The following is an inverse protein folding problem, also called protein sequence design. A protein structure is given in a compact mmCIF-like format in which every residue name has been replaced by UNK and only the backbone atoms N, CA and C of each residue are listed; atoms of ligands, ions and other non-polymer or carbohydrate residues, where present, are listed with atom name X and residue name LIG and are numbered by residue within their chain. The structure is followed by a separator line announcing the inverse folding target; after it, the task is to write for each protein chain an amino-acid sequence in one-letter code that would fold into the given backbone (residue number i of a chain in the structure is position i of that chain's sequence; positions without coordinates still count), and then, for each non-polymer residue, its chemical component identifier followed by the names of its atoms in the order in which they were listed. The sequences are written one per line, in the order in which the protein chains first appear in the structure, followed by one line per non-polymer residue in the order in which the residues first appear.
data_IF_701284870434
#
_entry.id   IF_701284870434
#
_cell.length_a   1.000
_cell.length_b   1.000
_cell.length_c   1.000
_cell.angle_alpha   90.00
_cell.angle_beta   90.00
_cell.angle_gamma   90.00
#
_symmetry.space_group_name_H-M   'P 1'
#
loop_
_entity.id
_entity.type
_entity.pdbx_description
1 polymer ?
#
# COMPACT_ATOMS: atom_id res chain seq x y z
N UNK A 1 8.48 20.13 9.47
CA UNK A 1 8.15 19.54 10.13
C UNK A 1 6.28 19.85 11.26
N UNK A 2 5.31 20.59 10.37
CA UNK A 2 4.07 21.06 10.76
C UNK A 2 3.09 20.06 9.81
N UNK A 3 3.45 19.27 8.95
CA UNK A 3 2.34 18.27 8.32
C UNK A 3 2.36 16.80 9.18
N UNK A 4 2.22 16.91 10.55
CA UNK A 4 1.99 15.64 11.13
C UNK A 4 0.82 15.91 12.37
N UNK A 5 0.35 16.82 11.75
CA UNK A 5 -0.97 17.39 12.96
C UNK A 5 -2.28 16.20 12.64
N UNK A 6 -2.65 15.71 13.77
CA UNK A 6 -4.28 14.84 13.97
C UNK A 6 -4.68 15.71 14.96
N UNK A 7 -5.63 15.90 14.58
CA UNK A 7 -7.02 16.30 15.83
C UNK A 7 -8.31 15.65 16.11
N UNK A 8 -8.82 15.23 16.91
CA UNK A 8 -10.44 14.41 17.48
C UNK A 8 -11.09 15.21 17.72
N UNK A 9 -12.15 15.67 16.77
CA UNK A 9 -13.36 16.09 17.54
C UNK A 9 -14.75 15.22 17.42
N UNK A 10 -15.39 14.14 18.79
CA UNK A 10 -15.80 13.35 18.72
C UNK A 10 -15.42 12.37 18.44
N UNK A 11 -15.82 11.70 17.22
CA UNK A 11 -15.58 10.46 16.69
C UNK A 11 -14.97 10.56 15.04
N UNK A 12 -14.66 11.94 15.18
CA UNK A 12 -13.79 12.57 13.81
C UNK A 12 -12.37 12.67 14.17
N UNK A 13 -11.78 12.19 12.86
CA UNK A 13 -10.02 12.22 12.79
C UNK A 13 -9.55 13.25 11.93
N UNK A 14 -9.39 14.25 12.18
CA UNK A 14 -8.16 15.01 10.56
C UNK A 14 -6.90 14.20 11.32
N UNK A 15 -6.10 13.82 9.60
CA UNK A 15 -5.07 13.96 9.66
C UNK A 15 -3.79 14.10 8.70
N UNK A 16 -3.06 15.23 8.62
CA UNK A 16 -2.40 15.80 7.56
C UNK A 16 -1.57 14.75 6.91
N UNK A 17 -1.76 14.68 5.89
CA UNK A 17 -1.16 13.78 5.19
C UNK A 17 0.07 13.11 5.17
N UNK A 18 1.64 13.93 6.20
CA UNK A 18 2.31 13.22 6.24
C UNK A 18 2.23 13.01 7.28
N UNK A 19 1.43 12.68 8.68
CA UNK A 19 1.64 11.58 9.41
C UNK A 19 1.67 10.08 8.77
N UNK A 20 2.16 9.20 9.49
CA UNK A 20 2.60 7.62 9.61
C UNK A 20 1.23 6.83 9.93
N UNK A 21 1.01 5.91 9.16
CA UNK A 21 -0.29 5.18 9.07
C UNK A 21 -0.27 4.33 10.77
N UNK A 22 1.02 3.88 11.06
CA UNK A 22 1.46 3.10 12.63
C UNK A 22 0.73 4.10 13.77
N UNK A 23 1.36 5.25 13.63
CA UNK A 23 1.00 6.28 14.74
C UNK A 23 -0.17 6.87 14.57
N UNK A 24 -0.65 7.37 13.43
CA UNK A 24 -2.51 7.46 13.34
C UNK A 24 -3.45 6.22 14.42
N UNK A 25 -2.80 4.79 13.97
CA UNK A 25 -3.73 3.62 13.93
C UNK A 25 -3.61 3.77 15.90
N UNK A 26 -2.10 4.34 16.48
CA UNK A 26 -1.94 4.25 17.58
C UNK A 26 -3.03 4.95 18.29
N UNK A 27 -2.39 6.43 17.97
CA UNK A 27 -3.06 7.71 18.53
C UNK A 27 -4.94 7.17 18.75
N UNK A 28 -5.39 6.87 17.72
CA UNK A 28 -6.76 6.77 17.51
C UNK A 28 -7.46 5.47 18.40
N UNK A 29 -6.66 4.69 18.77
CA UNK A 29 -6.88 3.23 19.84
C UNK A 29 -6.42 3.64 21.13
N UNK A 30 -5.41 4.97 21.35
CA UNK A 30 -5.74 5.26 23.01
C UNK A 30 -6.90 6.30 23.34
N UNK A 31 -7.40 6.92 22.13
CA UNK A 31 -9.00 7.24 23.24
C UNK A 31 -9.98 6.52 22.55
N UNK A 32 -9.84 5.34 22.55
CA UNK A 32 -11.19 3.83 22.07
C UNK A 32 -12.09 4.58 20.78
N UNK A 33 -10.75 4.60 19.66
CA UNK A 33 -11.23 4.78 18.51
C UNK A 33 -11.01 3.91 18.04
N UNK A 34 -11.87 2.77 16.71
CA UNK A 34 -12.11 1.60 16.35
C UNK A 34 -12.20 2.18 14.57
N UNK A 35 -11.34 1.61 13.45
CA UNK A 35 -11.22 1.99 12.11
C UNK A 35 -10.56 2.06 11.49
N UNK A 36 -9.04 1.87 11.70
CA UNK A 36 -7.91 2.46 11.47
C UNK A 36 -7.02 1.21 12.27
N UNK A 37 -7.14 -0.02 12.75
CA UNK A 37 -6.12 -0.86 13.01
C UNK A 37 -5.18 -1.46 12.29
N UNK A 38 -6.21 -1.23 11.30
CA UNK A 38 -5.10 -2.47 9.63
C UNK A 38 -3.92 -1.40 9.17
N UNK A 39 -3.93 -0.29 9.61
CA UNK A 39 -2.55 0.58 9.63
C UNK A 39 -1.57 0.43 10.27
N UNK A 40 -1.96 -0.07 11.04
CA UNK A 40 -0.63 -0.34 12.33
C UNK A 40 0.31 -1.33 12.12
N UNK A 41 0.35 -1.99 10.54
CA UNK A 41 1.19 -2.68 10.23
C UNK A 41 1.85 -1.95 8.66
N UNK A 42 1.09 -0.94 7.95
CA UNK A 42 1.48 -0.46 6.82
C UNK A 42 2.83 0.69 6.99
N UNK A 43 3.83 0.42 6.32
CA UNK A 43 4.73 1.44 6.41
C UNK A 43 4.60 2.59 4.97
N UNK A 44 4.07 3.63 5.51
CA UNK A 44 3.47 4.82 5.11
C UNK A 44 3.04 5.60 5.65
N UNK A 45 2.74 6.49 5.45
CA UNK A 45 1.70 7.85 5.13
C UNK A 45 0.31 8.22 4.96
N UNK A 46 -0.34 9.07 5.63
CA UNK A 46 -1.89 9.11 5.00
C UNK A 46 -2.16 9.46 3.71
N UNK A 47 -1.15 10.38 3.34
CA UNK A 47 -0.93 10.95 1.68
C UNK A 47 -0.96 9.47 0.74
N UNK A 48 -0.03 8.48 0.85
CA UNK A 48 0.12 7.31 0.58
C UNK A 48 -1.02 6.55 0.52
N UNK A 49 -1.20 6.05 1.86
CA UNK A 49 -2.78 5.72 1.97
C UNK A 49 -4.17 6.05 1.29
N UNK A 50 -4.16 7.28 2.04
CA UNK A 50 -5.33 7.63 0.61
C UNK A 50 -4.95 7.43 -0.77
N UNK A 51 -3.48 7.83 -1.45
CA UNK A 51 -3.79 7.98 -2.57
C UNK A 51 -4.03 6.50 -3.22
N UNK A 52 -3.32 5.23 -2.16
CA UNK A 52 -3.52 4.11 -2.85
C UNK A 52 -4.59 3.42 -2.70
N UNK A 53 -5.89 4.01 -1.71
CA UNK A 53 -6.87 3.57 -1.11
C UNK A 53 -6.00 2.54 0.03
N UNK A 54 -5.83 2.15 0.39
CA UNK A 54 -4.84 1.41 0.99
C UNK A 54 -5.48 0.53 2.23
N UNK A 55 -5.30 -1.12 1.88
CA UNK A 55 -6.01 -1.66 2.76
C UNK A 55 -5.35 -3.21 2.97
N UNK A 56 -5.72 -3.64 4.36
CA UNK A 56 -5.21 -4.89 4.68
C UNK A 56 -6.30 -5.36 5.71
N UNK A 57 -6.40 -6.74 5.67
CA UNK A 57 -7.62 -7.26 6.61
C UNK A 57 -8.74 -7.27 6.57
N UNK A 58 -8.87 -6.96 5.02
CA UNK A 58 -10.46 -6.95 4.86
C UNK A 58 -10.85 -5.22 5.12
N UNK A 59 -10.51 -4.68 5.62
CA UNK A 59 -10.52 -3.20 5.90
C UNK A 59 -9.64 -1.93 4.73
N UNK A 60 -9.91 -1.43 4.12
CA UNK A 60 -9.25 0.12 3.66
C UNK A 60 -9.77 1.08 4.10
N UNK A 61 -9.20 2.75 3.39
CA UNK A 61 -8.82 3.52 3.88
C UNK A 61 -10.38 4.09 3.63
N UNK A 62 -11.08 3.86 2.66
CA UNK A 62 -12.21 4.35 2.04
C UNK A 62 -13.57 3.67 3.55
N UNK A 63 -13.59 2.86 3.57
CA UNK A 63 -14.32 1.98 4.94
C UNK A 63 -14.64 3.26 6.12
N UNK A 64 -13.60 4.37 6.01
CA UNK A 64 -13.90 5.45 7.37
C UNK A 64 -13.33 6.38 6.51
N UNK A 65 -12.55 6.98 5.41
CA UNK A 65 -12.60 8.17 4.93
C UNK A 65 -14.01 8.63 5.01
N UNK A 66 -14.19 10.41 5.08
CA UNK A 66 -15.19 11.22 5.16
C UNK A 66 -14.92 12.14 3.64
N UNK A 67 -13.92 13.21 4.24
CA UNK A 67 -13.43 13.89 2.87
C UNK A 67 -12.04 14.55 3.00
N UNK A 68 -11.39 14.79 1.86
CA UNK A 68 -9.95 15.10 2.16
C UNK A 68 -9.88 16.92 1.35
N UNK A 69 -8.98 17.41 2.25
CA UNK A 69 -8.31 18.93 1.51
C UNK A 69 -7.45 18.41 0.78
N UNK A 70 -7.40 19.36 -0.41
CA UNK A 70 -6.85 19.32 -1.62
C UNK A 70 -6.46 20.22 -2.29
N UNK A 71 -4.90 20.45 -2.69
CA UNK A 71 -4.32 21.38 -3.65
C UNK A 71 -4.49 20.59 -4.69
N UNK A 72 -5.51 21.78 -5.61
CA UNK A 72 -5.57 21.69 -7.31
C UNK A 72 -3.85 22.75 -7.52
N UNK A 73 -3.45 21.50 -8.10
CA UNK A 73 -2.66 21.82 -9.07
C UNK A 73 -2.44 22.70 -10.23
N UNK A 74 -3.50 22.28 -10.65
CA UNK A 74 -3.87 23.49 -12.04
C UNK A 74 -4.38 24.86 -11.53
N UNK A 75 -5.24 24.90 -10.98
CA UNK A 75 -6.10 26.25 -10.15
C UNK A 75 -5.11 27.08 -9.25
N UNK A 76 -4.40 25.96 -8.76
CA UNK A 76 -3.94 26.36 -7.55
C UNK A 76 -4.25 26.97 -6.53
N UNK A 77 -5.91 26.22 -6.01
CA UNK A 77 -6.66 26.46 -5.14
C UNK A 77 -6.54 25.26 -4.02
N UNK A 78 -6.85 25.39 -2.85
CA UNK A 78 -7.59 24.22 -1.74
C UNK A 78 -8.95 24.27 -2.49
N UNK A 79 -8.89 22.92 -2.64
CA UNK A 79 -10.79 22.39 -2.65
C UNK A 79 -10.66 21.30 -1.85
N UNK A 80 -12.07 21.21 -1.46
CA UNK A 80 -12.43 19.84 -0.78
C UNK A 80 -13.50 18.62 -1.11
N UNK A 81 -13.29 17.88 -1.13
CA UNK A 81 -13.76 16.56 -2.11
C UNK A 81 -14.26 15.86 -1.25
N UNK A 82 -15.52 15.15 -0.83
CA UNK A 82 -16.06 13.69 0.05
C UNK A 82 -15.72 12.58 -0.52
N UNK A 83 -15.93 11.58 0.30
CA UNK A 83 -15.97 10.15 -0.32
C UNK A 83 -16.28 9.60 -1.63
N UNK A 84 -17.23 9.98 -1.95
CA UNK A 84 -17.47 9.43 -3.36
C UNK A 84 -17.01 9.73 -4.17
N UNK A 85 -16.35 11.67 -4.09
CA UNK A 85 -15.70 12.03 -4.74
C UNK A 85 -14.45 11.34 -5.17
N UNK A 86 -13.78 11.28 -4.07
CA UNK A 86 -12.93 10.19 -4.46
C UNK A 86 -12.35 9.01 -5.28
N UNK A 87 -13.78 8.95 -5.55
CA UNK A 87 -13.71 7.63 -6.73
C UNK A 87 -12.55 6.80 -6.18
N UNK A 88 -12.74 5.76 -5.08
CA UNK A 88 -11.97 4.84 -4.62
C UNK A 88 -12.62 3.66 -5.20
N UNK A 89 -11.19 2.78 -5.76
CA UNK A 89 -11.71 1.50 -5.83
C UNK A 89 -10.36 0.62 -5.30
N UNK A 90 -10.36 -0.53 -5.63
CA UNK A 90 -9.00 -1.31 -5.09
C UNK A 90 -8.03 -0.80 -5.46
N UNK A 91 -6.76 0.07 -4.85
CA UNK A 91 -5.14 0.56 -4.84
C UNK A 91 -5.46 1.66 -6.12
N UNK A 92 -6.77 1.96 -5.91
CA UNK A 92 -6.97 3.76 -6.50
C UNK A 92 -7.80 4.65 -5.84
N UNK A 93 -6.94 5.47 -6.28
CA UNK A 93 -8.00 7.01 -5.91
C UNK A 93 -7.67 8.30 -7.20
N UNK A 94 -8.99 9.19 -7.09
CA UNK A 94 -9.03 10.60 -7.49
C UNK A 94 -7.38 11.07 -7.79
N UNK A 95 -6.68 10.91 -6.45
CA UNK A 95 -5.23 11.04 -6.41
C UNK A 95 -4.41 10.58 -7.73
N UNK A 96 -4.63 9.71 -8.19
CA UNK A 96 -3.86 8.67 -9.60
C UNK A 96 -3.68 10.14 -10.70
N UNK A 97 -4.59 10.63 -10.65
CA UNK A 97 -4.99 12.01 -11.86
C UNK A 97 -3.60 13.34 -11.93
N UNK A 98 -2.80 12.72 -11.09
CA UNK A 98 -1.63 13.96 -10.28
C UNK A 98 -2.09 15.53 -10.44
N UNK A 99 -3.49 15.68 -10.65
CA UNK A 99 -3.95 17.12 -10.36
C UNK A 99 -3.61 17.60 -9.01
N UNK A 100 -4.07 16.93 -8.10
CA UNK A 100 -4.26 16.71 -6.76
C UNK A 100 -3.42 15.87 -5.80
N UNK A 101 -2.77 17.20 -4.72
CA UNK A 101 -2.15 16.77 -3.55
C UNK A 101 -3.06 17.07 -2.32
N UNK A 102 -2.67 15.86 -1.67
CA UNK A 102 -3.65 15.36 -0.29
C UNK A 102 -2.60 16.34 0.54
N UNK A 103 -3.31 17.58 1.24
CA UNK A 103 -2.80 17.71 2.24
C UNK A 103 -3.64 17.35 3.78
N UNK A 104 -4.60 17.01 4.32
CA UNK A 104 -5.51 16.06 4.82
C UNK A 104 -6.49 15.61 4.41
N UNK A 105 -6.68 14.40 5.39
CA UNK A 105 -7.68 14.03 5.11
C UNK A 105 -8.46 13.81 6.66
N UNK A 106 -9.78 13.50 6.78
CA UNK A 106 -11.13 13.46 7.48
C UNK A 106 -11.26 11.93 7.35
N UNK A 107 -11.34 10.97 8.92
CA UNK A 107 -12.19 10.07 8.73
C UNK A 107 -12.90 9.86 9.91
N UNK A 108 -14.16 8.72 9.94
CA UNK A 108 -15.11 9.08 10.52
C UNK A 108 -14.96 7.77 11.33
N UNK A 109 -14.40 7.49 13.05
CA UNK A 109 -14.16 5.68 13.43
C UNK A 109 -15.78 6.11 14.66
N UNK A 110 -15.27 4.33 14.80
CA UNK A 110 -16.07 4.29 15.97
C UNK A 110 -15.91 3.61 17.50
N UNK A 111 -16.30 4.37 18.03
CA UNK A 111 -16.18 3.61 20.06
C UNK A 111 -15.87 2.50 20.09
N UNK A 112 -14.90 2.11 20.53
CA UNK A 112 -15.02 0.42 20.94
C UNK A 112 -13.93 0.40 22.08
N UNK A 113 -14.11 -1.29 22.98
CA UNK A 113 -13.54 -1.48 24.25
C UNK A 113 -11.76 -1.31 23.61
N UNK A 114 -11.26 -0.42 24.38
CA UNK A 114 -9.51 -0.72 23.96
C UNK A 114 -8.74 -2.13 23.91
N UNK A 115 -9.39 -2.75 24.37
CA UNK A 115 -9.08 -4.01 24.87
C UNK A 115 -8.88 -5.15 23.28
N UNK A 116 -10.00 -4.70 22.91
CA UNK A 116 -10.51 -5.24 21.29
C UNK A 116 -9.84 -4.25 20.39
N UNK A 117 -9.63 -3.52 20.17
CA UNK A 117 -8.49 -2.76 19.67
C UNK A 117 -7.08 -2.81 19.65
N UNK A 118 -6.80 -3.22 20.74
CA UNK A 118 -5.74 -3.74 20.78
C UNK A 118 -5.40 -5.15 20.28
N UNK A 119 -6.14 -5.86 20.64
CA UNK A 119 -5.89 -7.32 20.31
C UNK A 119 -6.50 -7.46 18.98
N UNK A 120 -7.01 -6.56 18.17
CA UNK A 120 -7.09 -6.33 16.70
C UNK A 120 -5.83 -6.32 15.96
N UNK A 121 -5.10 -4.75 17.00
CA UNK A 121 -3.84 -4.72 16.00
C UNK A 121 -2.86 -5.57 16.49
N UNK A 122 -2.67 -5.91 17.47
CA UNK A 122 -1.75 -7.21 17.71
C UNK A 122 -1.67 -8.34 16.71
N UNK A 123 -3.22 -8.88 16.50
CA UNK A 123 -3.20 -9.82 15.11
C UNK A 123 -2.89 -9.52 14.31
N UNK A 124 -2.89 -8.15 13.52
CA UNK A 124 -2.64 -7.67 12.17
C UNK A 124 -1.18 -7.44 12.45
N UNK A 125 -0.43 -7.42 13.83
CA UNK A 125 1.21 -7.46 13.13
C UNK A 125 1.47 -8.30 13.47
N UNK A 126 0.96 -8.97 14.25
CA UNK A 126 1.62 -11.12 14.34
C UNK A 126 1.09 -11.33 13.09
N UNK A 127 0.66 -11.71 12.21
CA UNK A 127 0.06 -12.29 10.85
C UNK A 127 1.34 -11.19 10.01
N UNK A 128 1.67 -9.95 9.81
CA UNK A 128 2.62 -9.40 8.83
C UNK A 128 3.71 -10.07 9.11
N UNK A 129 4.56 -9.84 10.53
CA UNK A 129 5.59 -10.57 10.95
C UNK A 129 6.17 -12.09 10.81
N UNK A 130 4.74 -12.95 10.55
CA UNK A 130 4.80 -14.28 10.09
C UNK A 130 4.82 -14.69 8.99
N UNK A 131 4.58 -13.90 7.64
CA UNK A 131 4.50 -14.04 6.60
C UNK A 131 4.84 -12.67 5.55
N UNK A 132 5.40 -11.77 5.91
CA UNK A 132 5.95 -10.76 5.08
C UNK A 132 7.29 -10.26 5.73
N UNK A 133 8.06 -10.13 4.83
CA UNK A 133 9.66 -9.66 5.10
C UNK A 133 9.96 -8.68 6.22
N UNK A 134 10.72 -8.41 7.34
CA UNK A 134 11.32 -7.44 7.98
C UNK A 134 11.51 -6.31 7.78
N UNK A 135 11.04 -5.29 7.95
CA UNK A 135 11.62 -3.82 7.36
C UNK A 135 13.49 -3.58 7.38
N UNK A 136 13.85 -4.42 8.02
CA UNK A 136 15.52 -5.07 7.80
C UNK A 136 15.80 -5.38 6.51
N UNK A 137 15.02 -6.18 5.62
CA UNK A 137 15.30 -6.78 4.71
C UNK A 137 14.18 -6.14 3.66
N UNK A 138 15.25 -4.84 2.95
CA UNK A 138 15.34 -3.56 1.90
C UNK A 138 13.73 -4.21 0.88
N UNK A 139 12.63 -3.82 1.30
CA UNK A 139 11.41 -4.23 -0.08
C UNK A 139 10.48 -3.28 -0.08
N UNK A 140 10.10 -3.51 -1.31
CA UNK A 140 8.48 -2.67 -1.94
C UNK A 140 7.58 -2.95 -1.90
N UNK A 141 7.19 -3.62 -0.85
CA UNK A 141 6.07 -4.11 -0.64
C UNK A 141 5.73 -5.69 -1.38
N UNK A 142 3.99 -6.05 -1.31
CA UNK A 142 3.53 -6.53 -2.68
C UNK A 142 4.14 -6.44 -3.93
N UNK A 143 4.21 -6.63 -4.63
CA UNK A 143 5.12 -6.56 -6.06
C UNK A 143 4.22 -6.39 -6.82
N UNK A 144 2.66 -7.40 -6.97
CA UNK A 144 1.68 -7.34 -8.08
C UNK A 144 -0.26 -7.08 -7.23
N UNK A 145 -0.57 -6.54 -7.91
CA UNK A 145 -1.69 -6.39 -7.30
C UNK A 145 -2.66 -7.78 -7.44
N UNK A 146 -3.51 -8.13 -6.76
CA UNK A 146 -4.18 -9.44 -6.59
C UNK A 146 -5.38 -8.85 -7.99
N UNK A 147 -5.53 -10.02 -8.94
CA UNK A 147 -6.54 -10.32 -9.97
C UNK A 147 -7.85 -10.68 -8.93
N UNK A 148 -8.89 -10.20 -9.99
CA UNK A 148 -10.46 -10.86 -9.24
C UNK A 148 -10.08 -11.79 -9.05
N UNK A 149 -10.80 -11.90 -7.73
CA UNK A 149 -11.15 -13.72 -7.50
C UNK A 149 -10.11 -14.87 -7.28
N UNK A 150 -8.67 -13.84 -6.84
CA UNK A 150 -7.58 -14.89 -6.58
C UNK A 150 -6.32 -14.06 -6.08
N UNK A 151 -5.57 -14.65 -5.32
CA UNK A 151 -4.06 -14.03 -4.96
C UNK A 151 -3.01 -14.19 -5.70
N UNK A 152 -2.46 -12.79 -6.04
CA UNK A 152 -1.20 -12.69 -7.19
C UNK A 152 -0.04 -13.64 -5.75
N UNK A 153 -0.21 -13.43 -4.31
CA UNK A 153 1.10 -14.49 -4.04
C UNK A 153 0.28 -16.03 -4.28
N UNK A 154 -0.84 -16.28 -3.62
CA UNK A 154 -0.96 -17.71 -4.01
C UNK A 154 -0.69 -18.50 -5.94
N UNK A 155 -1.13 -17.47 -6.86
CA UNK A 155 -0.71 -17.94 -8.43
C UNK A 155 0.49 -17.84 -8.24
N UNK A 156 1.40 -16.90 -7.80
CA UNK A 156 3.02 -16.76 -7.73
C UNK A 156 3.38 -18.41 -7.21
N UNK A 157 3.16 -18.69 -6.28
CA UNK A 157 4.05 -19.54 -5.17
C UNK A 157 3.46 -21.11 -5.90
N UNK A 158 2.39 -21.28 -6.46
CA UNK A 158 1.71 -22.12 -6.99
C UNK A 158 2.37 -22.33 -8.89
N UNK A 159 3.10 -21.23 -9.27
CA UNK A 159 3.78 -21.01 -10.32
C UNK A 159 5.81 -21.49 -10.08
N UNK A 160 5.38 -21.82 -9.04
CA UNK A 160 7.20 -21.99 -8.55
C UNK A 160 7.90 -20.84 -8.39
N UNK A 161 7.73 -19.57 -8.37
CA UNK A 161 8.75 -18.31 -8.64
C UNK A 161 9.71 -18.41 -7.74
N UNK A 162 9.13 -18.77 -6.44
CA UNK A 162 10.13 -19.06 -5.22
C UNK A 162 11.53 -19.84 -5.20
N UNK A 163 11.84 -20.65 -6.18
CA UNK A 163 13.04 -21.34 -6.98
C UNK A 163 13.60 -20.38 -8.09
N UNK A 164 13.43 -19.00 -8.09
CA UNK A 164 14.28 -18.39 -9.41
C UNK A 164 15.08 -17.55 -8.46
N UNK A 165 16.43 -17.61 -8.98
CA UNK A 165 17.04 -17.19 -8.62
C UNK A 165 17.75 -15.54 -9.48
N UNK A 166 18.30 -14.95 -8.73
CA UNK A 166 19.36 -13.58 -9.22
C UNK A 166 20.62 -13.18 -8.23
N UNK A 167 21.15 -12.92 -8.72
CA UNK A 167 22.51 -12.48 -7.89
C UNK A 167 21.86 -11.23 -6.61
N UNK A 168 21.47 -10.55 -7.17
CA UNK A 168 20.84 -8.84 -5.99
C UNK A 168 19.68 -9.21 -5.40
N UNK A 169 18.84 -9.88 -5.89
CA UNK A 169 17.25 -9.78 -5.52
C UNK A 169 17.05 -11.51 -4.87
N UNK A 170 16.20 -11.92 -4.38
CA UNK A 170 15.38 -13.06 -4.27
C UNK A 170 13.96 -13.02 -4.01
N UNK A 171 13.21 -13.71 -4.24
CA UNK A 171 12.16 -14.27 -3.68
C UNK A 171 11.46 -14.40 -2.25
N UNK A 172 10.51 -13.66 -1.41
CA UNK A 172 10.48 -13.78 0.22
C UNK A 172 10.04 -15.30 0.23
N UNK A 173 10.40 -16.11 1.00
CA UNK A 173 10.29 -17.59 1.07
C UNK A 173 8.63 -17.79 1.96
N UNK A 174 8.36 -16.93 2.18
CA UNK A 174 7.02 -16.94 3.55
C UNK A 174 5.89 -16.55 2.17
N UNK A 175 5.95 -15.71 1.56
CA UNK A 175 5.07 -14.76 0.71
C UNK A 175 5.67 -14.49 -0.66
N UNK A 176 5.34 -15.54 -1.64
CA UNK A 176 5.68 -15.64 -3.04
C UNK A 176 5.75 -13.82 -3.84
N UNK A 177 4.57 -13.05 -3.70
CA UNK A 177 4.75 -11.77 -3.96
C UNK A 177 5.18 -10.17 -3.10
N UNK A 178 7.04 -11.05 -2.92
CA UNK A 178 7.32 -10.15 -2.52
C UNK A 178 8.85 -10.52 -2.71
N UNK A 179 9.73 -8.95 -3.23
CA UNK A 179 11.05 -9.05 -3.67
C UNK A 179 11.71 -8.40 -2.71
N UNK A 180 12.97 -9.26 -2.49
CA UNK A 180 13.97 -8.50 -1.33
C UNK A 180 15.25 -8.25 -2.00
N UNK A 181 15.70 -7.02 -1.89
CA UNK A 181 17.23 -6.93 -1.80
C UNK A 181 18.36 -7.39 -1.00
N UNK A 182 19.17 -8.10 -1.89
CA UNK A 182 20.16 -8.77 -1.02
C UNK A 182 21.27 -7.84 0.18
N UNK A 183 21.26 -6.45 -1.28
CA UNK A 183 21.97 -5.60 -0.44
C UNK A 183 22.50 -4.47 -2.01
N UNK A 184 22.75 -5.48 -2.86
CA UNK A 184 23.37 -4.30 -4.32
C UNK A 184 22.62 -4.38 -5.56
N UNK A 185 21.06 -4.84 -5.30
CA UNK A 185 20.42 -4.97 -6.18
C UNK A 185 19.80 -3.40 -7.10
N UNK A 186 19.69 -3.56 -8.27
CA UNK A 186 19.62 -2.19 -8.77
C UNK A 186 18.17 -2.78 -9.30
N UNK A 187 17.54 -1.00 -9.89
CA UNK A 187 15.83 -1.28 -10.70
C UNK A 187 16.02 -2.29 -11.45
N UNK A 188 17.00 -2.38 -12.65
CA UNK A 188 16.70 -3.65 -13.54
C UNK A 188 16.70 -4.83 -12.92
N UNK A 189 18.16 -5.36 -11.97
CA UNK A 189 17.59 -6.58 -11.17
C UNK A 189 15.88 -6.40 -10.52
N UNK A 190 15.62 -5.86 -10.38
CA UNK A 190 14.14 -5.86 -9.76
C UNK A 190 13.12 -5.88 -11.25
N UNK A 191 13.24 -5.37 -11.94
CA UNK A 191 11.94 -5.30 -13.19
C UNK A 191 12.66 -6.80 -13.89
N UNK A 192 13.94 -6.98 -14.38
CA UNK A 192 13.96 -8.56 -14.69
C UNK A 192 13.16 -9.47 -13.84
N UNK A 193 13.52 -9.77 -11.97
CA UNK A 193 12.78 -10.81 -11.35
C UNK A 193 10.99 -10.53 -11.49
N UNK A 194 10.56 -9.19 -11.84
CA UNK A 194 9.42 -9.06 -11.85
C UNK A 194 8.65 -9.60 -13.13
N UNK A 195 9.10 -9.31 -14.28
CA UNK A 195 9.21 -9.68 -15.51
C UNK A 195 8.90 -11.68 -15.33
N UNK A 196 9.81 -12.45 -14.84
CA UNK A 196 9.89 -13.65 -14.94
C UNK A 196 8.96 -14.28 -13.89
N UNK A 197 8.59 -13.29 -13.01
CA UNK A 197 7.12 -13.57 -12.13
C UNK A 197 5.78 -13.67 -12.81
N UNK A 198 6.16 -12.13 -13.68
CA UNK A 198 4.54 -12.25 -14.26
C UNK A 198 4.72 -13.18 -15.71
N UNK A 199 5.47 -13.80 -16.18
CA UNK A 199 5.57 -14.99 -17.27
C UNK A 199 5.27 -15.83 -17.09
N UNK A 200 5.68 -16.10 -16.01
CA UNK A 200 5.70 -17.76 -15.19
C UNK A 200 3.53 -17.73 -14.60
N UNK A 201 3.47 -16.94 -13.98
CA UNK A 201 1.42 -16.39 -13.84
C UNK A 201 1.13 -16.90 -14.97
N UNK A 202 1.15 -15.94 -16.06
CA UNK A 202 0.86 -15.84 -17.40
C UNK A 202 0.88 -17.06 -18.35
N UNK A 203 2.27 -18.04 -18.55
CA UNK A 203 2.25 -19.38 -18.84
C UNK A 203 1.59 -20.02 -18.09
N UNK A 204 1.46 -20.04 -16.86
CA UNK A 204 0.78 -21.27 -16.18
C UNK A 204 -1.18 -21.42 -15.69
N UNK A 205 -1.26 -20.45 -16.04
CA UNK A 205 -2.95 -19.72 -16.02
C UNK A 205 -3.23 -18.87 -16.82
N UNK A 206 -2.80 -18.35 -17.94
CA UNK A 206 -3.13 -17.30 -18.61
C UNK A 206 -3.80 -15.83 -18.16
N UNK A 207 -3.46 -15.29 -16.47
CA UNK A 207 -3.52 -14.37 -15.93
C UNK A 207 -2.27 -13.82 -16.21
N UNK A 208 -2.28 -12.34 -16.36
CA UNK A 208 -1.24 -11.14 -15.95
C UNK A 208 -1.80 -10.07 -15.26
N UNK A 209 -0.86 -10.58 -14.34
CA UNK A 209 -1.15 -9.64 -13.40
C UNK A 209 0.01 -8.55 -12.95
N UNK A 210 -1.27 -7.58 -12.99
CA UNK A 210 -1.01 -6.00 -12.97
C UNK A 210 0.31 -5.62 -11.93
N UNK A 211 1.80 -5.11 -11.84
CA UNK A 211 2.01 -4.51 -11.15
C UNK A 211 1.26 -3.59 -9.90
N UNK A 212 1.60 -3.23 -8.17
CA UNK A 212 1.45 -3.11 -7.00
C UNK A 212 2.67 -1.66 -7.07
N UNK A 213 3.75 -2.14 -7.17
CA UNK A 213 5.25 -1.46 -7.04
C UNK A 213 5.01 -0.53 -8.85
N UNK A 214 5.37 0.91 -8.20
CA UNK A 214 5.69 2.02 -9.57
C UNK A 214 7.06 2.57 -9.61
N UNK A 215 7.51 2.27 -10.74
CA UNK A 215 8.85 3.03 -11.40
C UNK A 215 8.57 4.68 -11.30
N UNK A 216 9.65 5.47 -10.62
CA UNK A 216 9.96 6.57 -10.56
C UNK A 216 11.61 6.84 -11.16
N UNK A 217 11.41 7.49 -11.72
CA UNK A 217 12.80 8.36 -12.19
C UNK A 217 12.82 7.92 -13.84
N UNK A 218 14.12 8.73 -13.85
CA UNK A 218 14.44 8.17 -15.70
C UNK A 218 14.82 6.93 -15.90
N UNK A 219 14.44 6.42 -17.19
CA UNK A 219 14.91 4.39 -17.38
C UNK A 219 15.90 4.46 -18.33
N UNK A 220 16.38 3.52 -18.18
CA UNK A 220 17.48 3.04 -19.21
C UNK A 220 16.35 2.42 -20.41
N UNK A 221 16.93 2.44 -21.40
CA UNK A 221 16.22 1.83 -22.47
C UNK A 221 16.04 0.01 -21.99
N UNK A 222 16.60 -0.39 -21.37
CA UNK A 222 16.43 -1.76 -21.01
C UNK A 222 15.40 -1.73 -19.76
N UNK A 223 15.33 -0.88 -18.86
CA UNK A 223 13.81 -0.52 -17.73
C UNK A 223 12.98 -0.01 -18.85
N UNK A 224 12.84 0.43 -19.67
CA UNK A 224 11.60 0.56 -20.52
C UNK A 224 11.30 -0.24 -21.00
N UNK A 225 11.97 -1.07 -22.15
CA UNK A 225 11.51 -2.76 -22.47
C UNK A 225 10.82 -3.34 -21.10
N UNK A 226 11.52 -3.52 -20.02
CA UNK A 226 10.71 -4.06 -18.97
C UNK A 226 9.80 -3.86 -18.84
N UNK A 227 9.57 -2.35 -18.32
CA UNK A 227 8.27 -1.60 -17.76
C UNK A 227 7.23 -1.50 -18.97
N UNK A 228 7.34 -1.66 -20.34
CA UNK A 228 6.45 -1.94 -21.42
C UNK A 228 5.78 -3.03 -21.24
N UNK A 229 6.29 -4.72 -20.93
CA UNK A 229 5.94 -5.86 -20.53
C UNK A 229 5.33 -5.48 -19.72
N UNK A 230 5.25 -4.63 -18.51
CA UNK A 230 4.61 -5.32 -17.24
C UNK A 230 3.44 -4.08 -16.76
N UNK A 231 3.49 -2.92 -17.58
CA UNK A 231 2.44 -1.78 -17.31
C UNK A 231 1.80 -1.90 -18.80
#
# INVERSE_FOLDING_TARGET
YRRQRQMCIRDRIYAECGVKDPMLAKSVSEVSLSGLEFLIGLPGTIGGAVYMNAGAHGQCIADTLVSCCLFDCETKEVVYKNKEDMQFSYRHSLLHDKRFILLYAEFELKRAPLEDIKALMERNLTFRKTVQPSLANPNAGSVFKNPENDSAGRLLDKAGVKEFEAPNVKIWEKHANFIVNKGDATSEDVLEMMVKMHNAVKDTYTIELRPEIIFIGDKTEKEEELCNILY
#
